data_IF_896801576683
#
_entry.id   IF_896801576683
#
_cell.length_a   1.000
_cell.length_b   1.000
_cell.length_c   1.000
_cell.angle_alpha   90.00
_cell.angle_beta   90.00
_cell.angle_gamma   90.00
#
_symmetry.space_group_name_H-M   'P 1'
#
loop_
_entity.id
_entity.type
_entity.pdbx_description
1 polymer ?
#
# COMPACT_ATOMS: atom_id res chain seq x y z
N UNK A 1 25.21 8.04 58.63
CA UNK A 1 25.79 7.46 57.16
C UNK A 1 24.49 7.39 56.55
N UNK A 2 24.30 7.21 55.64
CA UNK A 2 23.42 6.71 54.93
C UNK A 2 23.39 6.31 53.13
N UNK A 3 23.91 5.95 52.68
CA UNK A 3 24.22 5.54 51.29
C UNK A 3 23.17 5.84 50.38
N UNK A 4 22.02 6.38 49.50
CA UNK A 4 21.27 6.30 48.37
C UNK A 4 22.10 5.34 47.24
N UNK A 5 21.37 4.96 47.23
CA UNK A 5 21.85 3.61 46.14
C UNK A 5 21.51 4.94 44.67
N UNK A 6 22.08 4.77 43.78
CA UNK A 6 21.27 5.54 42.50
C UNK A 6 20.96 4.58 42.11
N UNK A 7 19.61 4.94 40.83
CA UNK A 7 18.96 4.08 40.27
C UNK A 7 19.50 3.72 39.34
N UNK A 8 20.38 3.40 38.30
CA UNK A 8 20.69 3.15 37.08
C UNK A 8 19.61 2.69 35.98
N UNK A 9 18.70 3.64 35.74
CA UNK A 9 17.71 3.68 34.82
C UNK A 9 18.62 3.63 33.24
N UNK A 10 18.20 2.32 33.14
CA UNK A 10 19.11 2.51 31.86
C UNK A 10 18.48 3.25 30.45
N UNK A 11 19.20 3.98 30.06
CA UNK A 11 19.29 5.03 29.23
C UNK A 11 18.82 4.18 27.60
N UNK A 12 17.40 3.47 27.81
CA UNK A 12 17.40 3.29 26.21
C UNK A 12 17.31 4.40 25.11
N UNK A 13 18.59 4.12 24.52
CA UNK A 13 18.53 5.36 23.56
C UNK A 13 18.01 4.73 22.24
N UNK A 14 16.99 6.04 22.17
CA UNK A 14 16.01 5.35 21.26
C UNK A 14 16.48 5.69 19.49
N UNK A 15 17.05 4.98 19.10
CA UNK A 15 17.70 5.25 17.77
C UNK A 15 16.49 5.55 16.61
N UNK A 16 16.89 6.88 16.53
CA UNK A 16 15.53 7.40 15.39
C UNK A 16 15.98 6.73 14.33
N UNK A 17 15.85 5.71 13.88
CA UNK A 17 16.21 4.92 12.74
C UNK A 17 14.93 5.16 11.96
N UNK A 18 14.82 4.66 10.60
CA UNK A 18 14.05 5.12 9.72
C UNK A 18 12.80 3.83 9.75
N UNK A 19 13.63 2.44 9.93
CA UNK A 19 13.29 1.05 10.90
C UNK A 19 12.30 1.44 11.35
N UNK A 20 12.56 1.74 12.60
CA UNK A 20 12.12 1.92 13.86
C UNK A 20 10.50 2.97 13.51
N UNK A 21 10.80 3.89 13.22
CA UNK A 21 9.99 4.73 12.36
C UNK A 21 8.68 4.03 12.28
N UNK A 22 9.16 3.12 11.15
CA UNK A 22 8.09 2.31 10.53
C UNK A 22 7.65 1.60 10.79
N UNK A 23 8.31 0.38 11.70
CA UNK A 23 7.64 -0.90 12.57
C UNK A 23 6.88 -0.23 13.33
N UNK A 24 6.89 0.90 14.45
CA UNK A 24 6.29 1.65 14.68
C UNK A 24 4.94 2.30 14.48
N UNK A 25 4.88 2.57 12.79
CA UNK A 25 3.34 2.96 12.53
C UNK A 25 2.78 1.77 12.03
N UNK A 26 3.27 0.90 11.58
CA UNK A 26 3.03 -0.46 11.34
C UNK A 26 1.97 -1.37 12.58
N UNK A 27 3.22 -1.04 13.81
CA UNK A 27 2.06 -1.85 14.89
C UNK A 27 0.74 -0.09 15.33
N UNK A 28 0.92 0.88 15.46
CA UNK A 28 0.03 1.87 15.33
C UNK A 28 -0.96 1.59 14.49
N UNK A 29 -0.98 0.83 13.37
CA UNK A 29 -2.22 0.97 12.48
C UNK A 29 -2.55 -0.18 12.55
N UNK A 30 -2.03 -1.21 12.79
CA UNK A 30 -2.59 -2.56 13.07
C UNK A 30 -3.16 -2.75 14.49
N UNK A 31 -2.57 -2.31 16.00
CA UNK A 31 -3.46 -1.76 16.88
C UNK A 31 -4.88 -1.37 16.96
N UNK A 32 -5.34 -0.30 15.50
CA UNK A 32 -5.95 0.80 15.38
C UNK A 32 -5.27 1.92 16.62
N UNK A 33 -4.70 2.44 16.52
CA UNK A 33 -4.49 3.40 17.92
C UNK A 33 -4.53 4.50 16.82
N UNK A 34 -5.53 5.11 18.31
CA UNK A 34 -5.74 6.58 18.35
C UNK A 34 -5.04 7.54 19.44
N UNK A 35 -5.12 8.54 18.49
CA UNK A 35 -4.56 10.14 19.30
C UNK A 35 -5.58 10.94 19.37
N UNK A 36 -5.54 11.70 20.69
CA UNK A 36 -6.44 12.91 20.84
C UNK A 36 -5.21 13.82 20.36
N UNK A 37 -6.01 14.72 19.80
CA UNK A 37 -5.13 15.76 19.24
C UNK A 37 -5.81 17.42 19.70
N UNK A 38 -5.08 18.08 20.52
CA UNK A 38 -6.00 19.63 20.93
C UNK A 38 -5.04 20.33 20.49
N UNK A 39 -5.60 21.51 19.43
CA UNK A 39 -4.94 22.83 19.33
C UNK A 39 -5.48 23.81 20.31
N UNK A 40 -4.54 24.30 21.15
CA UNK A 40 -4.65 25.14 22.34
C UNK A 40 -4.70 26.54 21.30
N UNK A 41 -4.12 26.59 20.15
CA UNK A 41 -4.15 27.96 19.88
C UNK A 41 -5.53 28.43 18.86
N UNK A 42 -6.06 27.23 18.46
CA UNK A 42 -7.48 27.43 17.96
C UNK A 42 -9.03 27.18 18.69
N UNK A 43 -8.28 26.16 19.51
CA UNK A 43 -9.72 26.09 20.62
C UNK A 43 -10.44 24.24 20.06
N UNK A 44 -9.69 23.83 18.99
CA UNK A 44 -9.90 22.74 18.43
C UNK A 44 -9.42 21.22 19.30
N UNK A 45 -9.91 20.27 18.58
CA UNK A 45 -9.48 18.94 18.91
C UNK A 45 -10.12 18.09 18.04
N UNK A 46 -9.40 16.87 17.69
CA UNK A 46 -9.96 16.05 16.72
C UNK A 46 -9.10 14.84 17.21
N UNK A 47 -9.69 13.50 16.28
CA UNK A 47 -8.88 12.12 16.17
C UNK A 47 -8.00 11.75 15.20
N UNK A 48 -6.82 11.97 15.90
CA UNK A 48 -5.80 11.36 14.70
C UNK A 48 -5.69 10.06 14.50
N UNK A 49 -5.51 9.08 13.74
CA UNK A 49 -5.36 7.26 13.83
C UNK A 49 -4.65 6.97 12.11
N UNK A 50 -4.02 6.20 12.08
CA UNK A 50 -3.17 5.83 11.49
C UNK A 50 -4.57 4.97 10.13
N UNK A 51 -3.87 4.75 8.89
CA UNK A 51 -4.33 3.77 7.85
C UNK A 51 -3.44 3.20 6.70
N UNK A 52 -4.06 2.20 6.36
CA UNK A 52 -2.94 1.79 5.12
C UNK A 52 -4.06 1.84 4.04
N UNK A 53 -3.20 1.69 2.94
CA UNK A 53 -3.97 1.16 1.24
C UNK A 53 -5.27 1.97 1.23
N UNK A 54 -5.84 1.00 0.63
CA UNK A 54 -5.66 -1.02 0.25
C UNK A 54 -4.78 -0.80 -0.97
N UNK A 55 -4.70 -2.29 -1.15
CA UNK A 55 -4.06 -2.85 -2.36
C UNK A 55 -4.45 -1.94 -3.59
N UNK A 56 -5.21 -2.32 -4.31
CA UNK A 56 -6.15 -1.33 -5.62
C UNK A 56 -5.60 0.14 -5.52
N UNK A 57 -5.81 0.40 -4.24
CA UNK A 57 -5.09 2.13 -4.22
C UNK A 57 -3.82 2.35 -4.57
N UNK A 58 -2.32 1.52 -4.04
CA UNK A 58 -1.49 1.43 -4.70
C UNK A 58 -1.67 1.23 -5.91
N UNK A 59 -1.98 -0.03 -6.54
CA UNK A 59 -2.11 -0.65 -8.16
C UNK A 59 -2.14 0.16 -9.14
N UNK A 60 -3.55 0.75 -8.87
CA UNK A 60 -4.37 1.73 -10.02
C UNK A 60 -4.48 3.06 -10.27
N UNK A 61 -3.42 3.31 -9.05
CA UNK A 61 -3.74 5.24 -8.72
C UNK A 61 -2.50 5.91 -8.13
N UNK A 62 -1.57 4.79 -8.91
CA UNK A 62 0.13 5.63 -8.87
C UNK A 62 0.40 5.83 -7.34
N UNK A 63 0.11 5.17 -6.12
CA UNK A 63 0.12 5.70 -5.05
C UNK A 63 1.00 5.28 -4.43
N UNK A 64 2.13 5.66 -4.32
CA UNK A 64 3.04 4.67 -3.82
C UNK A 64 3.25 5.05 -1.98
N UNK A 65 2.26 5.78 -1.73
CA UNK A 65 2.67 5.89 -0.07
C UNK A 65 1.55 4.83 0.54
N UNK A 66 2.77 3.79 1.63
CA UNK A 66 1.96 2.60 2.34
C UNK A 66 0.89 3.57 3.26
N UNK A 67 1.23 4.65 3.95
CA UNK A 67 0.38 5.11 4.93
C UNK A 67 -0.40 6.20 5.05
N UNK A 68 -1.58 6.66 5.55
CA UNK A 68 -2.26 8.13 5.74
C UNK A 68 -2.81 7.97 6.75
N UNK A 69 -2.31 9.25 7.48
CA UNK A 69 -3.16 9.76 8.61
C UNK A 69 -4.64 9.99 8.49
N UNK A 70 -5.62 9.80 9.39
CA UNK A 70 -6.86 10.19 9.06
C UNK A 70 -7.12 10.80 10.67
N UNK A 71 -7.94 12.11 9.89
CA UNK A 71 -8.40 12.88 11.00
C UNK A 71 -9.93 12.85 11.22
N UNK A 72 -10.72 12.85 11.84
CA UNK A 72 -12.02 12.40 12.34
C UNK A 72 -12.19 13.32 13.62
N UNK A 73 -13.30 12.84 13.75
CA UNK A 73 -13.75 13.63 15.26
C UNK A 73 -13.72 14.67 15.78
N UNK A 74 -13.37 15.91 14.62
CA UNK A 74 -13.71 17.00 14.74
C UNK A 74 -14.59 17.79 15.93
N UNK A 75 -13.97 19.14 16.61
CA UNK A 75 -15.51 19.57 17.76
C UNK A 75 -14.40 20.66 18.27
N UNK A 76 -14.68 21.59 18.90
CA UNK A 76 -14.49 22.95 19.47
C UNK A 76 -14.70 22.75 20.75
N UNK A 77 -13.23 22.40 21.32
CA UNK A 77 -12.78 22.45 22.61
C UNK A 77 -12.24 24.18 23.09
N UNK A 78 -12.77 25.03 23.36
CA UNK A 78 -12.24 26.45 24.17
C UNK A 78 -12.08 26.56 25.21
N UNK A 79 -10.46 27.18 25.61
CA UNK A 79 -10.39 27.55 26.78
C UNK A 79 -11.54 27.65 28.17
N UNK A 80 -11.61 27.32 29.35
CA UNK A 80 -12.30 27.58 30.37
C UNK A 80 -12.10 28.73 30.65
N UNK A 81 -11.11 29.90 30.43
CA UNK A 81 -10.61 31.74 30.44
C UNK A 81 -10.94 32.63 29.40
N UNK A 82 -11.99 32.98 29.88
CA UNK A 82 -12.95 33.60 28.60
C UNK A 82 -12.23 34.48 27.60
N UNK A 83 -11.10 35.13 28.03
CA UNK A 83 -9.92 35.84 27.51
C UNK A 83 -9.11 35.12 26.23
N UNK A 84 -8.84 33.83 26.79
CA UNK A 84 -7.98 32.67 25.93
C UNK A 84 -9.23 31.88 25.06
N UNK A 85 -10.89 31.66 25.63
CA UNK A 85 -11.22 31.23 24.67
C UNK A 85 -11.35 32.23 23.37
N UNK A 86 -12.04 33.45 23.34
CA UNK A 86 -12.15 34.71 22.77
C UNK A 86 -11.18 34.88 21.64
N UNK A 87 -9.80 34.75 22.39
CA UNK A 87 -8.26 34.97 21.41
C UNK A 87 -8.50 33.30 20.38
N UNK A 88 -8.76 32.62 21.25
CA UNK A 88 -8.82 30.86 20.12
C UNK A 88 -9.82 31.31 19.02
N UNK A 89 -11.40 31.48 19.33
CA UNK A 89 -11.95 31.81 18.66
C UNK A 89 -12.00 32.78 17.49
N UNK A 90 -11.68 33.74 17.68
CA UNK A 90 -10.73 34.86 16.75
C UNK A 90 -9.93 34.03 15.40
N UNK A 91 -9.28 33.56 16.28
CA UNK A 91 -7.94 33.13 15.70
C UNK A 91 -8.02 31.57 14.66
N UNK A 92 -9.69 31.08 14.96
CA UNK A 92 -10.20 29.77 14.27
C UNK A 92 -10.82 30.30 13.06
N UNK A 93 -12.12 31.66 13.16
CA UNK A 93 -12.60 32.50 12.43
C UNK A 93 -11.63 32.99 11.36
N UNK A 94 -10.19 33.45 11.64
CA UNK A 94 -8.96 33.82 10.70
C UNK A 94 -9.15 32.68 9.70
N UNK A 95 -8.16 31.64 10.62
CA UNK A 95 -8.13 30.26 9.64
C UNK A 95 -8.74 29.83 8.71
N UNK A 96 -10.21 29.90 9.17
CA UNK A 96 -11.04 29.67 8.30
C UNK A 96 -10.90 30.60 6.97
N UNK A 97 -11.18 32.35 7.49
CA UNK A 97 -11.10 33.31 6.31
C UNK A 97 -9.80 32.87 5.55
N UNK A 98 -8.49 32.53 5.83
CA UNK A 98 -7.54 32.28 5.14
C UNK A 98 -7.48 31.37 4.25
N UNK A 99 -8.05 30.08 4.57
CA UNK A 99 -8.30 28.47 4.21
C UNK A 99 -9.37 29.14 3.07
N UNK A 100 -9.98 29.60 2.78
CA UNK A 100 -11.52 29.62 2.18
C UNK A 100 -11.29 31.02 0.93
N UNK A 101 -10.65 31.96 1.50
CA UNK A 101 -10.54 33.09 0.60
C UNK A 101 -9.36 33.75 -0.79
N UNK A 102 -9.21 32.28 -0.81
CA UNK A 102 -7.62 31.97 -1.67
C UNK A 102 -8.55 32.47 -2.67
N UNK A 103 -8.05 33.58 -3.61
CA UNK A 103 -8.68 34.51 -5.10
C UNK A 103 -8.79 33.61 -6.16
N UNK A 104 -8.14 32.38 -6.20
CA UNK A 104 -7.68 31.80 -7.32
C UNK A 104 -9.05 30.98 -8.10
N UNK A 105 -10.07 30.97 -7.17
CA UNK A 105 -11.08 29.41 -7.30
C UNK A 105 -11.68 29.55 -7.39
N UNK A 106 -13.11 30.67 -7.22
CA UNK A 106 -14.35 30.75 -7.11
C UNK A 106 -15.27 32.30 -7.13
N UNK A 107 -16.21 32.11 -8.20
CA UNK A 107 -17.18 32.69 -7.32
C UNK A 107 -18.39 33.16 -6.84
N UNK A 108 -18.23 31.31 -6.33
CA UNK A 108 -19.58 31.07 -6.01
C UNK A 108 -18.88 29.82 -4.49
N UNK A 109 -19.02 30.63 -3.31
CA UNK A 109 -18.77 30.34 -2.24
C UNK A 109 -19.54 29.17 -1.47
N UNK A 110 -19.49 28.08 -2.85
CA UNK A 110 -20.66 26.95 -2.06
C UNK A 110 -19.75 26.15 -0.85
N UNK A 111 -20.83 25.32 -0.01
CA UNK A 111 -20.13 24.46 0.86
C UNK A 111 -19.25 23.28 -0.33
N UNK A 112 -19.76 22.73 -0.86
CA UNK A 112 -18.93 21.69 -1.90
C UNK A 112 -17.90 22.35 -1.89
N UNK A 113 -17.32 23.66 -2.55
CA UNK A 113 -15.81 24.07 -2.96
C UNK A 113 -14.98 23.63 -1.57
N UNK A 114 -15.95 24.44 -0.43
CA UNK A 114 -15.79 24.96 1.43
C UNK A 114 -14.84 23.37 1.21
N UNK A 115 -15.54 22.28 1.62
CA UNK A 115 -14.77 20.89 1.52
C UNK A 115 -13.96 20.80 0.74
N UNK A 116 -13.68 20.57 -0.94
CA UNK A 116 -12.49 20.51 -1.32
C UNK A 116 -11.66 21.49 -1.13
N UNK A 117 -11.88 22.31 -0.81
CA UNK A 117 -10.41 23.47 -0.21
C UNK A 117 -9.89 22.98 1.14
N UNK A 118 -10.80 22.68 1.90
CA UNK A 118 -10.36 21.85 3.11
C UNK A 118 -9.93 20.81 3.06
N UNK A 119 -10.18 20.06 1.93
CA UNK A 119 -9.49 18.59 2.28
C UNK A 119 -8.47 19.15 1.31
N UNK A 120 -7.81 19.89 0.70
CA UNK A 120 -6.92 20.31 -0.33
C UNK A 120 -5.72 20.95 0.67
N UNK A 121 -6.25 21.84 1.70
CA UNK A 121 -5.45 22.73 2.79
C UNK A 121 -5.02 21.75 3.89
N UNK A 122 -5.82 20.83 3.83
CA UNK A 122 -5.92 19.19 5.36
C UNK A 122 -6.43 20.38 6.57
N UNK A 123 -7.53 20.97 6.47
CA UNK A 123 -8.29 21.58 7.80
C UNK A 123 -9.64 21.21 7.48
N UNK A 124 -9.27 21.07 9.25
CA UNK A 124 -10.97 20.66 10.15
C UNK A 124 -11.24 21.68 10.06
N UNK A 125 -13.03 22.07 10.28
CA UNK A 125 -13.59 23.17 10.27
C UNK A 125 -15.32 22.71 10.25
N UNK A 126 -15.64 20.77 10.34
CA UNK A 126 -17.17 20.23 10.26
C UNK A 126 -16.73 19.22 11.55
N UNK A 127 -17.77 19.20 12.49
CA UNK A 127 -17.52 17.81 13.02
C UNK A 127 -17.98 16.35 12.15
N UNK A 128 -18.07 16.41 11.18
CA UNK A 128 -18.90 14.66 10.03
C UNK A 128 -17.81 15.22 9.02
N UNK A 129 -16.71 16.16 9.13
CA UNK A 129 -15.53 16.44 7.59
C UNK A 129 -14.44 15.28 8.81
N UNK A 130 -14.16 14.50 8.15
CA UNK A 130 -12.88 13.52 7.76
C UNK A 130 -11.60 13.84 6.83
N UNK A 131 -10.41 14.09 6.87
CA UNK A 131 -9.29 14.29 6.41
C UNK A 131 -8.11 13.35 6.03
N UNK A 132 -7.92 12.99 4.95
CA UNK A 132 -6.81 11.99 4.93
C UNK A 132 -5.54 12.63 4.65
N UNK A 133 -4.09 12.63 5.22
CA UNK A 133 -2.92 13.22 5.08
C UNK A 133 -1.85 12.11 4.63
N UNK A 134 -1.43 11.92 3.95
CA UNK A 134 -0.37 11.19 3.47
C UNK A 134 0.90 11.19 4.23
N UNK A 135 1.30 10.19 4.61
CA UNK A 135 2.98 9.86 4.74
C UNK A 135 3.19 9.76 3.61
N UNK A 136 4.55 11.24 3.43
CA UNK A 136 5.11 11.02 1.68
C UNK A 136 6.72 10.05 2.30
N UNK A 137 7.24 9.97 3.33
CA UNK A 137 8.16 9.23 3.51
C UNK A 137 8.70 7.62 3.48
N UNK A 138 6.89 7.36 3.50
CA UNK A 138 7.51 6.01 4.08
C UNK A 138 6.86 5.14 2.34
N UNK A 139 6.69 5.00 1.79
CA UNK A 139 6.66 4.25 -0.05
C UNK A 139 6.69 2.92 0.00
N UNK A 140 6.43 2.34 -1.09
CA UNK A 140 6.86 1.31 -1.65
C UNK A 140 7.63 1.79 -2.95
N UNK A 141 8.92 1.03 -2.54
CA UNK A 141 10.01 1.50 -3.46
C UNK A 141 10.06 0.32 -4.52
N UNK A 142 9.71 -1.15 -4.22
CA UNK A 142 10.01 -2.15 -5.09
C UNK A 142 8.95 -3.18 -5.29
N UNK A 143 7.32 -2.33 -5.17
CA UNK A 143 6.13 -2.70 -5.71
C UNK A 143 5.39 -3.85 -4.21
N UNK A 144 4.14 -3.90 -4.35
CA UNK A 144 3.78 -4.84 -3.44
C UNK A 144 4.22 -6.22 -2.89
N UNK A 145 4.92 -6.93 -4.07
CA UNK A 145 4.89 -8.09 -3.58
C UNK A 145 6.42 -8.34 -3.62
N UNK A 146 7.03 -7.52 -3.22
CA UNK A 146 8.29 -7.61 -2.80
C UNK A 146 8.63 -7.73 -1.25
N UNK A 147 9.32 -9.14 -1.20
CA UNK A 147 9.30 -10.04 0.14
C UNK A 147 9.90 -9.40 1.40
N UNK A 148 11.25 -8.57 1.19
CA UNK A 148 11.71 -8.17 2.05
C UNK A 148 12.00 -6.91 2.20
N UNK A 149 11.28 -5.82 2.80
CA UNK A 149 11.80 -4.73 2.85
C UNK A 149 12.32 -3.95 4.10
N UNK A 150 13.17 -5.32 4.89
CA UNK A 150 13.59 -4.64 5.90
C UNK A 150 12.20 -4.36 6.79
N UNK A 151 11.50 -3.62 6.82
CA UNK A 151 10.56 -3.17 7.82
C UNK A 151 9.16 -4.07 7.74
N UNK A 152 8.14 -3.86 8.56
CA UNK A 152 6.85 -4.03 8.37
C UNK A 152 5.99 -3.60 8.09
N UNK A 153 5.12 -4.50 6.81
CA UNK A 153 4.39 -3.87 5.76
C UNK A 153 3.04 -4.48 5.95
N UNK A 154 1.93 -3.62 5.61
CA UNK A 154 0.81 -3.86 5.80
C UNK A 154 -0.22 -4.87 5.53
N UNK A 155 0.66 -5.53 4.26
CA UNK A 155 0.15 -6.45 3.05
C UNK A 155 1.39 -7.76 3.10
N UNK A 156 2.17 -7.95 3.70
CA UNK A 156 3.47 -8.86 4.00
C UNK A 156 3.09 -9.68 5.25
N UNK A 157 1.80 -10.34 5.31
CA UNK A 157 1.64 -11.23 6.56
C UNK A 157 1.07 -11.95 6.50
N UNK A 158 0.73 -12.96 5.14
CA UNK A 158 0.84 -13.70 4.89
C UNK A 158 1.28 -14.73 3.31
N UNK A 159 2.66 -14.19 3.43
CA UNK A 159 3.85 -15.14 2.77
C UNK A 159 4.20 -16.36 3.25
N UNK A 160 3.19 -17.07 4.10
CA UNK A 160 3.26 -18.52 4.62
C UNK A 160 3.41 -19.39 3.02
N UNK A 161 4.34 -20.22 2.78
CA UNK A 161 4.20 -20.95 1.80
C UNK A 161 3.37 -21.79 1.16
N UNK A 162 2.23 -21.84 1.45
CA UNK A 162 1.48 -23.19 1.21
C UNK A 162 -0.49 -22.61 0.90
N UNK A 163 -0.42 -21.34 -0.07
CA UNK A 163 -1.68 -20.69 -0.74
C UNK A 163 -1.69 -20.26 -2.02
N UNK A 164 -0.59 -20.91 -2.57
CA UNK A 164 -1.00 -20.97 -4.02
C UNK A 164 -0.66 -22.75 -4.82
N UNK A 165 -1.29 -23.47 -4.32
CA UNK A 165 -1.24 -24.65 -4.67
C UNK A 165 -2.78 -24.53 -5.27
N UNK A 166 -2.16 -24.53 -6.42
CA UNK A 166 -3.39 -24.00 -7.96
C UNK A 166 -3.79 -25.32 -8.05
N UNK A 167 -5.10 -26.22 -6.96
CA UNK A 167 -5.69 -26.67 -7.65
C UNK A 167 -6.62 -26.90 -8.61
N UNK A 168 -5.75 -27.09 -9.68
CA UNK A 168 -6.58 -27.35 -11.14
C UNK A 168 -7.38 -28.50 -10.92
N UNK A 169 -8.89 -27.48 -11.25
CA UNK A 169 -9.84 -28.44 -11.24
C UNK A 169 -10.47 -28.90 -12.18
N UNK A 170 -9.84 -29.34 -13.43
CA UNK A 170 -9.45 -29.71 -14.97
C UNK A 170 -9.10 -31.36 -14.37
N UNK A 171 -9.68 -32.03 -14.49
CA UNK A 171 -9.10 -33.62 -14.81
C UNK A 171 -7.73 -34.00 -15.81
N UNK A 172 -6.79 -34.53 -14.99
CA UNK A 172 -5.55 -34.80 -15.35
C UNK A 172 -5.95 -35.27 -17.15
N UNK A 173 -5.41 -34.45 -18.35
CA UNK A 173 -5.53 -34.33 -19.50
C UNK A 173 -5.56 -35.70 -20.35
N UNK A 174 -6.80 -36.58 -20.50
CA UNK A 174 -6.65 -37.63 -21.41
C UNK A 174 -6.93 -37.18 -22.52
N UNK A 175 -6.24 -37.59 -23.44
CA UNK A 175 -5.97 -37.52 -24.98
C UNK A 175 -7.10 -38.09 -25.76
N UNK A 176 -7.83 -38.98 -25.32
CA UNK A 176 -8.66 -39.78 -25.67
C UNK A 176 -9.92 -39.56 -25.23
N UNK A 177 -10.92 -39.38 -26.19
CA UNK A 177 -12.19 -38.46 -25.71
C UNK A 177 -13.41 -40.04 -25.73
N UNK A 178 -13.63 -39.82 -24.38
CA UNK A 178 -14.80 -41.09 -24.43
C UNK A 178 -16.03 -40.86 -25.42
N UNK A 179 -16.19 -41.30 -26.76
CA UNK A 179 -16.74 -41.84 -27.61
C UNK A 179 -15.99 -42.52 -28.64
N UNK A 180 -16.88 -42.68 -29.64
CA UNK A 180 -16.79 -43.93 -31.26
C UNK A 180 -15.37 -43.15 -31.80
N UNK A 181 -14.14 -43.11 -31.90
CA UNK A 181 -13.48 -42.98 -32.36
C UNK A 181 -12.53 -43.81 -33.47
N UNK A 182 -12.78 -43.48 -34.89
CA UNK A 182 -12.57 -44.24 -35.56
C UNK A 182 -10.74 -44.29 -35.50
N UNK A 183 -10.37 -45.64 -35.95
CA UNK A 183 -9.12 -46.30 -36.07
C UNK A 183 -8.20 -45.64 -36.59
N UNK A 184 -8.47 -45.20 -37.92
CA UNK A 184 -7.25 -44.68 -38.91
C UNK A 184 -7.00 -43.30 -38.24
N UNK A 185 -7.57 -42.74 -36.95
CA UNK A 185 -6.94 -41.64 -36.49
C UNK A 185 -6.41 -41.48 -35.28
N UNK A 186 -6.14 -42.83 -34.34
CA UNK A 186 -5.60 -43.40 -33.15
C UNK A 186 -4.38 -42.98 -32.85
N UNK A 187 -3.48 -42.93 -34.16
CA UNK A 187 -1.77 -42.89 -34.35
C UNK A 187 -1.80 -41.63 -34.63
N UNK A 188 -2.36 -40.88 -34.83
CA UNK A 188 -2.17 -39.27 -35.28
C UNK A 188 -2.32 -38.25 -33.95
N UNK A 189 -2.60 -38.93 -33.22
CA UNK A 189 -3.32 -37.99 -31.60
C UNK A 189 -1.86 -38.33 -31.12
N UNK A 190 -1.19 -36.96 -30.42
CA UNK A 190 0.03 -37.10 -29.68
C UNK A 190 -0.25 -37.30 -28.23
N UNK A 191 0.37 -38.68 -27.57
CA UNK A 191 0.24 -39.28 -26.51
C UNK A 191 0.86 -38.55 -25.44
N UNK A 192 1.85 -37.60 -25.63
CA UNK A 192 1.84 -36.80 -25.05
C UNK A 192 1.47 -35.22 -24.86
N UNK A 193 1.30 -34.73 -23.99
CA UNK A 193 0.86 -33.12 -24.52
C UNK A 193 2.01 -32.29 -24.36
N UNK A 194 1.34 -31.38 -25.70
CA UNK A 194 2.31 -30.53 -26.57
C UNK A 194 2.93 -29.41 -25.35
N UNK A 195 2.74 -29.30 -24.22
CA UNK A 195 2.94 -27.88 -23.64
C UNK A 195 2.86 -28.95 -21.68
N UNK A 196 4.42 -28.87 -21.45
CA UNK A 196 3.94 -29.06 -19.91
C UNK A 196 3.78 -27.74 -19.07
N UNK A 197 3.19 -27.78 -18.31
CA UNK A 197 2.46 -26.58 -17.10
C UNK A 197 4.34 -25.45 -16.93
N UNK A 198 5.04 -26.54 -16.82
CA UNK A 198 6.66 -26.10 -16.25
C UNK A 198 6.69 -25.03 -17.95
N UNK A 199 7.24 -24.22 -17.87
CA UNK A 199 8.23 -23.32 -18.79
C UNK A 199 9.65 -24.11 -18.91
N UNK A 200 9.79 -25.02 -19.68
CA UNK A 200 11.13 -25.53 -20.24
C UNK A 200 11.03 -26.07 -21.48
N UNK A 201 11.54 -25.87 -22.50
CA UNK A 201 11.63 -26.59 -23.66
C UNK A 201 12.29 -27.76 -23.71
N UNK A 202 11.52 -28.73 -23.90
CA UNK A 202 11.90 -30.34 -23.95
C UNK A 202 12.84 -30.25 -24.82
N UNK A 203 14.27 -30.66 -24.80
CA UNK A 203 15.44 -31.07 -25.69
C UNK A 203 14.96 -32.13 -27.01
N UNK A 204 14.75 -31.82 -27.88
CA UNK A 204 14.80 -32.44 -29.15
C UNK A 204 16.67 -33.02 -29.66
N UNK A 205 16.34 -34.24 -29.38
CA UNK A 205 17.67 -34.76 -29.53
C UNK A 205 18.07 -34.90 -31.18
N UNK A 206 18.75 -34.06 -31.73
CA UNK A 206 19.49 -34.58 -33.10
C UNK A 206 21.15 -33.99 -32.55
N UNK A 207 21.80 -35.02 -32.74
CA UNK A 207 23.61 -34.94 -32.80
C UNK A 207 24.30 -33.69 -33.37
N UNK A 208 24.81 -33.34 -32.50
CA UNK A 208 26.06 -32.04 -33.05
C UNK A 208 26.84 -32.28 -34.31
N UNK A 209 27.31 -33.94 -34.84
CA UNK A 209 27.68 -33.74 -35.97
C UNK A 209 26.78 -34.12 -36.74
N UNK A 210 25.27 -33.78 -36.79
CA UNK A 210 24.33 -34.03 -37.88
C UNK A 210 24.30 -32.40 -38.50
N UNK A 211 24.34 -31.67 -37.38
CA UNK A 211 24.28 -29.81 -37.78
C UNK A 211 25.19 -29.44 -38.36
N UNK A 212 26.64 -29.80 -38.56
CA UNK A 212 27.76 -29.65 -39.38
C UNK A 212 27.41 -30.52 -40.78
N UNK A 213 26.86 -31.12 -41.25
CA UNK A 213 26.67 -31.56 -42.65
C UNK A 213 25.78 -30.85 -43.21
N UNK A 214 24.66 -30.09 -42.77
CA UNK A 214 23.76 -28.88 -43.14
C UNK A 214 24.30 -27.78 -43.64
N UNK A 215 25.25 -27.89 -43.37
CA UNK A 215 25.86 -26.15 -43.41
C UNK A 215 26.80 -25.85 -44.16
N UNK A 216 27.24 -27.05 -45.63
CA UNK A 216 28.05 -26.73 -46.14
C UNK A 216 27.49 -26.83 -47.80
N UNK A 217 26.12 -26.96 -47.50
CA UNK A 217 25.53 -26.89 -49.25
C UNK A 217 24.78 -25.81 -49.44
N UNK A 218 25.03 -24.45 -49.09
CA UNK A 218 24.37 -23.70 -49.79
C UNK A 218 25.27 -22.29 -50.41
N UNK A 219 26.61 -22.74 -50.30
CA UNK A 219 27.54 -21.96 -51.39
C UNK A 219 28.01 -22.76 -52.49
N UNK A 220 27.28 -23.45 -53.33
CA UNK A 220 26.85 -23.96 -54.99
C UNK A 220 26.07 -23.48 -55.66
N UNK A 221 25.28 -22.69 -55.68
CA UNK A 221 24.51 -21.76 -57.29
C UNK A 221 25.01 -20.97 -57.75
N UNK A 222 24.64 -21.37 -58.61
CA UNK A 222 25.61 -19.96 -59.46
C UNK A 222 23.95 -19.14 -60.31
#
# INVERSE_FOLDING_TARGET
>A
MSRRQDRTSSVTISVNDKRSHTNLLHDRWNRRWKKDVISQRLGISYKESYLARTKGSVIHHANKQMYRKWLDTFSITRSKNASTAKAQEIRFYRACRQTFHAKEHNSFDTMRHRLITAQRYQFLFLPSQYIYKPIKHLLYTHGLDYPDYGFRIPYNQDITSEKDILVHTVEQYNPIPAGFFPSKYKDIIPKDPLYTPAATPASSSLSIEERRNLLIKEDECI
#
